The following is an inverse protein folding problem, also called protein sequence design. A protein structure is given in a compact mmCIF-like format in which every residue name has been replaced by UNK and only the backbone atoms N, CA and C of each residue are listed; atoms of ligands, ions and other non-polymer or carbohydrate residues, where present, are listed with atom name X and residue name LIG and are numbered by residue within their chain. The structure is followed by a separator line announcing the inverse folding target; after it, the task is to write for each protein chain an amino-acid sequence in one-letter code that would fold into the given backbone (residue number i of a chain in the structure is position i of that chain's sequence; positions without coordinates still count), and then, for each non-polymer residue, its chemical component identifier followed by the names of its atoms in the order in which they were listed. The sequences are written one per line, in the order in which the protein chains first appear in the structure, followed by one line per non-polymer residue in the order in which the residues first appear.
data_IF_525393120481
#
_entry.id   IF_525393120481
#
_cell.length_a   1.000
_cell.length_b   1.000
_cell.length_c   1.000
_cell.angle_alpha   90.00
_cell.angle_beta   90.00
_cell.angle_gamma   90.00
#
_symmetry.space_group_name_H-M   'P 1'
#
loop_
_entity.id
_entity.type
_entity.pdbx_description
1 polymer ?
#
# COMPACT_ATOMS: atom_id res chain seq x y z
N UNK A 1 -0.04 -14.48 67.15
CA UNK A 1 1.31 -13.30 67.19
C UNK A 1 2.21 -13.39 65.80
N UNK A 2 2.10 -12.41 65.32
CA UNK A 2 2.84 -11.15 65.51
C UNK A 2 4.36 -12.35 64.55
N UNK A 3 4.99 -11.94 63.12
CA UNK A 3 5.37 -10.63 62.96
C UNK A 3 5.54 -11.05 61.52
N UNK A 4 5.60 -9.93 60.74
CA UNK A 4 6.12 -8.98 59.41
C UNK A 4 7.45 -9.85 58.47
N UNK A 5 7.38 -8.88 57.51
CA UNK A 5 8.13 -8.80 56.07
C UNK A 5 7.71 -10.09 55.04
N UNK A 6 7.95 -9.35 54.23
CA UNK A 6 8.18 -7.42 53.05
C UNK A 6 7.71 -7.84 51.61
N UNK A 7 7.37 -6.72 51.29
CA UNK A 7 7.19 -6.46 50.00
C UNK A 7 8.24 -6.43 49.11
N UNK A 8 8.13 -7.56 48.07
CA UNK A 8 8.29 -6.95 47.00
C UNK A 8 7.59 -7.00 45.73
N UNK A 9 7.31 -5.67 45.16
CA UNK A 9 6.80 -5.25 44.13
C UNK A 9 7.45 -5.53 43.20
N UNK A 10 6.59 -6.90 41.85
CA UNK A 10 7.37 -7.18 40.71
C UNK A 10 6.38 -6.34 40.24
N UNK A 11 6.34 -5.08 39.39
CA UNK A 11 5.68 -4.23 38.68
C UNK A 11 6.10 -5.25 37.46
N UNK A 12 4.87 -6.11 36.77
CA UNK A 12 4.85 -7.04 35.28
C UNK A 12 4.51 -5.46 34.87
N UNK A 13 5.86 -4.86 34.32
CA UNK A 13 5.45 -4.03 33.28
C UNK A 13 5.73 -4.89 32.01
N UNK A 14 4.25 -5.68 31.62
CA UNK A 14 4.33 -5.87 30.37
C UNK A 14 4.98 -4.86 29.66
N UNK A 15 5.68 -4.32 29.06
CA UNK A 15 6.38 -3.38 27.93
C UNK A 15 5.55 -4.36 26.89
N UNK A 16 4.49 -3.75 26.33
CA UNK A 16 4.16 -4.08 25.22
C UNK A 16 5.55 -3.70 24.24
N UNK A 17 6.46 -4.53 24.14
CA UNK A 17 7.43 -4.64 22.92
C UNK A 17 7.20 -4.70 21.85
N UNK A 18 6.71 -3.81 20.59
CA UNK A 18 6.71 -3.54 19.59
C UNK A 18 8.31 -3.26 19.25
N UNK A 19 8.93 -4.24 19.60
CA UNK A 19 10.59 -4.56 19.09
C UNK A 19 9.87 -4.16 17.49
N UNK A 20 10.37 -2.61 17.24
CA UNK A 20 10.91 -3.03 15.63
C UNK A 20 12.23 -3.82 16.10
N UNK A 21 12.08 -5.32 15.14
CA UNK A 21 13.09 -5.94 14.51
C UNK A 21 14.25 -5.03 13.91
N UNK A 22 14.79 -4.70 14.75
CA UNK A 22 16.37 -4.07 13.60
C UNK A 22 16.63 -4.89 13.06
N UNK A 23 16.48 -5.24 11.47
CA UNK A 23 16.61 -5.88 10.58
C UNK A 23 18.39 -5.38 9.94
N UNK A 24 19.34 -5.74 9.82
CA UNK A 24 20.39 -4.76 8.87
C UNK A 24 19.65 -4.63 7.82
N UNK A 25 19.57 -3.48 7.18
CA UNK A 25 19.68 -3.24 5.74
C UNK A 25 20.37 -4.01 4.63
N UNK A 26 21.70 -4.75 4.93
CA UNK A 26 22.64 -5.36 4.53
C UNK A 26 22.52 -6.74 5.62
N UNK A 27 21.91 -7.67 5.84
CA UNK A 27 22.45 -9.22 6.32
C UNK A 27 23.07 -9.66 5.84
N UNK A 28 24.47 -10.26 6.64
CA UNK A 28 25.23 -10.68 5.86
C UNK A 28 24.78 -12.40 5.28
N UNK A 29 25.26 -12.43 4.25
CA UNK A 29 25.31 -13.73 3.50
C UNK A 29 26.52 -14.46 3.83
N UNK A 30 26.04 -15.87 5.06
CA UNK A 30 27.14 -16.57 5.35
C UNK A 30 27.40 -17.35 4.07
N UNK A 31 28.55 -17.46 3.90
CA UNK A 31 29.04 -18.17 2.71
C UNK A 31 28.53 -20.22 3.35
N UNK A 32 27.96 -20.87 2.74
CA UNK A 32 27.77 -22.38 3.25
C UNK A 32 29.19 -22.69 3.49
N UNK A 33 29.97 -22.50 4.80
CA UNK A 33 30.68 -23.48 4.93
C UNK A 33 30.76 -25.13 5.06
N UNK A 34 29.08 -25.54 4.44
CA UNK A 34 28.62 -27.40 4.58
C UNK A 34 27.59 -26.84 3.20
N UNK A 35 27.86 -27.94 2.16
CA UNK A 35 27.24 -27.72 1.47
C UNK A 35 25.70 -28.93 1.57
N UNK A 36 25.77 -29.14 3.25
CA UNK A 36 25.12 -29.62 3.56
C UNK A 36 23.53 -29.94 3.72
N UNK A 37 23.38 -28.56 4.17
CA UNK A 37 22.07 -28.02 4.64
C UNK A 37 21.13 -27.35 3.60
N UNK A 38 21.61 -27.47 1.95
CA UNK A 38 21.01 -26.40 1.29
C UNK A 38 20.25 -27.26 0.35
N UNK A 39 18.68 -27.51 0.34
CA UNK A 39 18.15 -28.07 -0.59
C UNK A 39 18.32 -28.23 -1.64
N UNK A 40 18.21 -28.92 -3.48
CA UNK A 40 18.02 -28.22 -4.98
C UNK A 40 17.36 -27.13 -4.39
N UNK A 41 15.97 -26.52 -4.19
CA UNK A 41 15.07 -25.63 -4.29
C UNK A 41 15.92 -24.58 -3.33
N UNK A 42 16.36 -24.57 -2.51
CA UNK A 42 16.64 -23.46 -1.65
C UNK A 42 18.08 -22.90 -2.55
N UNK A 43 18.92 -23.81 -3.32
CA UNK A 43 19.66 -23.41 -4.16
C UNK A 43 19.32 -22.55 -5.39
N UNK A 44 18.33 -22.93 -5.84
CA UNK A 44 17.83 -22.38 -7.18
C UNK A 44 16.44 -21.59 -7.44
N UNK A 45 15.94 -21.32 -5.84
CA UNK A 45 15.15 -20.00 -5.27
C UNK A 45 15.64 -18.78 -5.95
N UNK A 46 14.57 -17.77 -6.66
CA UNK A 46 14.89 -16.22 -7.17
C UNK A 46 13.58 -15.97 -7.53
N UNK A 47 13.11 -14.67 -7.33
CA UNK A 47 11.87 -14.22 -7.16
C UNK A 47 11.52 -13.43 -8.47
N UNK A 48 10.13 -13.83 -9.02
CA UNK A 48 9.48 -13.14 -10.65
C UNK A 48 8.62 -11.96 -10.81
N UNK A 49 8.33 -11.23 -11.66
CA UNK A 49 7.18 -10.30 -11.22
C UNK A 49 6.65 -10.61 -12.82
N UNK A 50 5.34 -10.62 -13.24
CA UNK A 50 5.70 -9.74 -14.47
C UNK A 50 5.44 -8.50 -14.80
N UNK A 51 5.81 -7.93 -14.03
CA UNK A 51 5.76 -6.46 -14.36
C UNK A 51 6.59 -5.83 -13.36
N UNK A 52 8.13 -5.15 -13.86
CA UNK A 52 8.86 -4.22 -13.07
C UNK A 52 8.60 -3.34 -12.93
N UNK A 53 7.72 -2.17 -13.60
CA UNK A 53 7.54 -0.90 -13.92
C UNK A 53 5.87 -1.13 -13.32
N UNK A 54 5.59 -0.77 -11.82
CA UNK A 54 4.52 -0.78 -11.62
C UNK A 54 3.88 0.77 -10.88
N UNK A 55 2.71 1.01 -11.21
CA UNK A 55 1.72 1.69 -10.86
C UNK A 55 1.79 1.89 -9.48
N UNK A 56 1.81 3.14 -8.87
CA UNK A 56 1.94 3.36 -7.53
C UNK A 56 0.14 3.23 -6.86
N UNK A 57 -1.00 3.08 -7.53
CA UNK A 57 -2.12 2.64 -7.98
C UNK A 57 -2.52 1.42 -8.09
N UNK A 58 -1.60 0.40 -8.54
CA UNK A 58 -1.41 -0.66 -8.59
C UNK A 58 -0.99 -1.98 -7.86
N UNK A 59 -1.88 -3.10 -7.63
CA UNK A 59 -0.98 -3.90 -6.46
C UNK A 59 -0.03 -4.92 -7.40
N UNK A 60 1.03 -4.69 -7.32
CA UNK A 60 2.44 -5.92 -7.90
C UNK A 60 1.83 -7.11 -7.29
N UNK A 61 2.32 -8.11 -7.65
CA UNK A 61 2.42 -9.33 -7.29
C UNK A 61 4.10 -9.76 -7.72
N UNK A 62 4.41 -10.38 -6.35
CA UNK A 62 5.96 -10.62 -6.64
C UNK A 62 5.89 -12.65 -5.95
N UNK A 63 6.25 -13.06 -6.72
CA UNK A 63 6.16 -14.65 -6.68
C UNK A 63 7.73 -15.43 -6.53
N UNK A 64 7.91 -16.59 -5.97
CA UNK A 64 8.96 -17.72 -6.20
C UNK A 64 8.92 -18.11 -7.43
N UNK A 65 10.28 -17.87 -7.86
CA UNK A 65 10.34 -18.91 -9.04
C UNK A 65 11.94 -20.02 -8.98
N UNK A 66 11.71 -20.95 -9.64
CA UNK A 66 12.74 -21.98 -9.54
C UNK A 66 13.73 -21.92 -10.81
N UNK A 67 15.09 -21.58 -10.84
CA UNK A 67 15.57 -20.82 -11.94
C UNK A 67 15.75 -22.71 -12.64
N UNK A 68 15.73 -23.35 -12.18
CA UNK A 68 15.59 -24.97 -12.53
C UNK A 68 15.14 -25.59 -13.28
N UNK A 69 13.96 -25.57 -12.74
CA UNK A 69 12.51 -26.33 -13.32
C UNK A 69 11.87 -24.90 -14.43
N UNK A 70 12.84 -23.81 -14.59
CA UNK A 70 11.43 -22.77 -15.06
C UNK A 70 9.98 -22.17 -14.40
N UNK A 71 9.75 -22.89 -13.33
CA UNK A 71 8.55 -22.17 -12.88
C UNK A 71 8.22 -21.97 -11.71
N UNK A 72 7.07 -21.19 -11.92
CA UNK A 72 6.64 -19.82 -11.11
C UNK A 72 5.62 -20.94 -9.93
N UNK A 73 6.05 -20.49 -8.54
CA UNK A 73 4.84 -21.19 -7.87
C UNK A 73 3.67 -19.91 -7.11
N UNK A 74 2.38 -20.34 -8.21
CA UNK A 74 1.64 -19.47 -7.87
C UNK A 74 0.42 -19.99 -6.51
N UNK A 75 0.14 -21.44 -6.37
CA UNK A 75 -0.09 -21.49 -5.08
C UNK A 75 0.42 -22.34 -4.05
N UNK A 76 1.37 -22.87 -3.56
CA UNK A 76 1.91 -23.77 -2.28
C UNK A 76 3.04 -24.36 -2.76
N UNK A 77 4.16 -24.11 -2.24
CA UNK A 77 5.17 -24.65 -2.46
C UNK A 77 5.72 -25.15 -0.93
N UNK A 78 6.15 -26.58 -0.95
CA UNK A 78 6.88 -27.35 0.57
C UNK A 78 8.09 -27.05 0.11
N UNK A 79 9.05 -26.32 1.24
CA UNK A 79 10.48 -26.39 1.27
C UNK A 79 10.28 -27.47 2.45
N UNK A 80 11.56 -28.19 2.40
CA UNK A 80 11.70 -29.44 3.13
C UNK A 80 12.49 -28.38 4.75
N UNK A 81 11.83 -28.63 5.84
CA UNK A 81 11.78 -28.27 7.48
C UNK A 81 12.77 -28.44 7.81
N UNK A 82 13.77 -29.49 7.57
CA UNK A 82 14.93 -29.63 7.72
C UNK A 82 15.83 -28.67 7.55
N UNK A 83 15.60 -27.70 6.13
CA UNK A 83 16.50 -26.74 5.45
C UNK A 83 16.48 -25.40 5.49
N UNK A 84 15.05 -25.38 5.70
CA UNK A 84 14.54 -23.81 6.11
C UNK A 84 13.49 -23.43 7.44
N UNK A 85 13.83 -22.44 7.96
CA UNK A 85 13.33 -22.40 9.47
C UNK A 85 12.16 -20.90 8.75
N UNK A 86 12.44 -20.26 7.83
CA UNK A 86 11.46 -18.94 7.61
C UNK A 86 11.71 -18.22 6.40
N UNK A 87 10.97 -17.38 5.68
CA UNK A 87 11.09 -16.80 4.65
C UNK A 87 10.70 -15.41 4.62
N UNK A 88 11.57 -14.56 4.72
CA UNK A 88 10.91 -12.72 4.98
C UNK A 88 11.00 -12.51 3.52
N UNK A 89 9.95 -11.99 2.94
CA UNK A 89 9.80 -10.80 1.99
C UNK A 89 9.73 -9.73 2.56
N UNK A 90 10.31 -8.36 1.85
CA UNK A 90 11.14 -7.53 2.14
C UNK A 90 11.14 -6.34 1.16
N UNK A 91 10.68 -5.10 1.58
CA UNK A 91 11.02 -3.80 0.59
C UNK A 91 11.01 -2.67 1.92
N UNK A 92 12.15 -1.84 2.14
CA UNK A 92 12.34 -0.56 2.69
C UNK A 92 11.58 0.42 3.10
N UNK A 93 10.65 0.17 3.92
CA UNK A 93 9.61 1.17 4.18
C UNK A 93 8.18 1.01 3.79
N UNK A 94 8.05 -0.50 2.80
CA UNK A 94 6.73 -0.63 2.12
C UNK A 94 6.67 -2.09 2.94
N UNK A 95 7.16 -3.08 2.97
CA UNK A 95 7.10 -4.52 3.15
C UNK A 95 7.40 -5.32 3.73
N UNK A 96 6.92 -5.73 5.01
CA UNK A 96 7.85 -6.46 5.27
C UNK A 96 6.72 -7.95 6.36
N UNK A 97 7.42 -9.19 5.63
CA UNK A 97 6.41 -10.08 5.83
C UNK A 97 7.30 -11.59 6.54
N UNK A 98 7.33 -11.84 7.63
CA UNK A 98 8.04 -13.13 7.91
C UNK A 98 7.03 -14.21 7.64
N UNK A 99 7.35 -15.55 7.10
CA UNK A 99 6.44 -16.71 7.40
C UNK A 99 7.51 -17.72 7.63
N UNK A 100 6.68 -18.65 8.64
CA UNK A 100 7.73 -20.12 9.36
C UNK A 100 7.47 -20.94 8.22
N UNK A 101 7.21 -22.13 9.01
CA UNK A 101 7.44 -23.43 7.96
C UNK A 101 5.94 -24.19 8.36
N UNK A 102 5.56 -23.44 7.26
CA UNK A 102 4.19 -24.75 6.71
C UNK A 102 2.38 -23.78 6.80
N UNK A 103 2.22 -23.46 5.55
CA UNK A 103 2.79 -23.74 4.25
C UNK A 103 3.11 -22.32 3.79
N UNK A 104 4.58 -22.14 3.31
CA UNK A 104 5.32 -20.65 3.03
C UNK A 104 4.42 -20.23 1.93
N UNK A 105 4.39 -19.07 2.54
CA UNK A 105 3.83 -17.94 1.41
C UNK A 105 5.07 -17.90 0.29
N UNK A 106 4.09 -18.72 -0.92
CA UNK A 106 4.79 -18.58 -2.48
C UNK A 106 4.75 -17.23 -3.16
N UNK A 107 3.93 -16.44 -2.58
CA UNK A 107 3.64 -14.89 -3.68
C UNK A 107 3.48 -13.92 -1.81
N UNK A 108 3.29 -12.86 -2.23
CA UNK A 108 2.80 -11.79 -1.94
C UNK A 108 2.51 -10.21 -3.14
N UNK A 109 1.46 -10.20 -2.33
CA UNK A 109 1.15 -8.64 -3.62
C UNK A 109 1.95 -6.93 -3.00
N UNK A 110 2.11 -6.25 -3.34
CA UNK A 110 2.76 -5.03 -2.39
C UNK A 110 2.31 -3.78 -3.84
N UNK A 111 1.88 -2.86 -2.56
CA UNK A 111 1.19 -0.90 -2.92
C UNK A 111 2.49 -0.29 -2.74
N UNK A 112 2.97 0.40 -3.64
CA UNK A 112 3.94 1.93 -3.43
C UNK A 112 2.91 3.05 -3.14
N UNK A 113 3.33 3.37 -1.90
CA UNK A 113 2.97 4.74 -1.57
C UNK A 113 3.55 5.85 -2.11
N UNK A 114 4.70 6.01 -2.61
CA UNK A 114 5.88 6.79 -3.89
C UNK A 114 6.14 6.34 -4.96
N UNK A 115 6.34 7.40 -6.36
CA UNK A 115 7.30 6.56 -7.37
C UNK A 115 8.27 6.69 -6.79
N UNK A 116 9.05 6.04 -7.11
CA UNK A 116 10.57 5.36 -6.96
C UNK A 116 10.90 4.43 -7.46
N UNK A 117 12.60 4.02 -6.90
CA UNK A 117 13.06 2.71 -7.36
C UNK A 117 13.04 1.81 -6.11
N UNK A 118 12.83 0.95 -6.04
CA UNK A 118 12.62 -0.39 -4.75
C UNK A 118 13.21 -1.67 -4.85
N UNK A 119 13.66 -1.86 -4.11
CA UNK A 119 14.76 -3.36 -3.92
C UNK A 119 13.86 -4.03 -3.27
N UNK A 120 13.41 -5.38 -3.88
CA UNK A 120 12.90 -6.31 -3.10
C UNK A 120 13.69 -7.40 -2.11
N UNK A 121 13.64 -8.11 -1.96
CA UNK A 121 14.94 -9.03 -1.04
C UNK A 121 13.68 -10.10 -0.60
N UNK A 122 14.05 -10.95 -1.12
CA UNK A 122 13.17 -12.73 -0.36
C UNK A 122 14.94 -12.75 0.84
N UNK A 123 14.90 -13.08 1.50
CA UNK A 123 15.52 -13.81 2.60
C UNK A 123 15.19 -15.49 3.34
N UNK A 124 15.44 -15.87 2.62
CA UNK A 124 15.43 -17.55 3.06
C UNK A 124 16.33 -17.49 4.92
N UNK A 125 16.09 -17.85 5.91
CA UNK A 125 16.18 -18.40 7.19
C UNK A 125 16.83 -19.85 7.25
N UNK A 126 18.04 -20.22 7.69
CA UNK A 126 18.29 -21.27 8.81
C UNK A 126 18.92 -20.90 9.84
N UNK A 127 18.65 -21.57 10.98
CA UNK A 127 19.35 -21.25 12.75
C UNK A 127 19.94 -19.58 12.74
N UNK A 128 19.04 -18.98 12.05
CA UNK A 128 18.83 -17.66 12.66
C UNK A 128 20.09 -17.13 11.28
N UNK A 129 20.24 -17.56 10.49
CA UNK A 129 21.50 -17.11 9.51
C UNK A 129 20.53 -17.15 8.01
N UNK A 130 20.90 -15.79 7.15
CA UNK A 130 20.15 -15.79 6.04
C UNK A 130 21.33 -17.06 5.34
N UNK A 131 20.70 -18.02 4.61
CA UNK A 131 21.30 -19.35 3.80
C UNK A 131 20.87 -18.47 2.06
N UNK A 132 19.93 -17.90 1.65
CA UNK A 132 19.51 -17.39 0.73
C UNK A 132 19.10 -16.25 0.75
N UNK A 133 19.78 -15.43 -0.42
CA UNK A 133 18.79 -13.86 -0.62
C UNK A 133 18.89 -14.37 -2.11
N UNK A 134 17.45 -13.39 -2.67
CA UNK A 134 17.08 -13.45 -4.04
C UNK A 134 16.52 -11.99 -3.96
N UNK A 135 16.56 -10.81 -5.12
CA UNK A 135 16.88 -9.59 -5.24
C UNK A 135 15.97 -8.99 -6.46
N UNK A 136 14.92 -8.38 -6.38
CA UNK A 136 14.63 -7.82 -7.97
C UNK A 136 14.35 -6.54 -7.37
N UNK A 137 14.48 -5.48 -8.47
CA UNK A 137 14.30 -4.03 -8.56
C UNK A 137 13.04 -3.92 -9.23
N UNK A 138 12.49 -2.81 -8.69
CA UNK A 138 10.83 -2.72 -9.10
C UNK A 138 11.04 -1.24 -9.30
N UNK A 139 10.62 -0.37 -9.89
CA UNK A 139 9.76 0.83 -10.98
C UNK A 139 8.97 1.37 -10.42
N UNK A 140 8.79 1.71 -9.00
CA UNK A 140 7.40 2.77 -8.92
C UNK A 140 6.80 3.55 -9.69
N UNK A 141 5.72 3.95 -10.59
CA UNK A 141 6.09 5.18 -11.56
C UNK A 141 4.63 5.66 -11.35
N UNK A 142 4.73 7.01 -11.21
CA UNK A 142 3.13 7.25 -11.93
C UNK A 142 2.63 7.41 -12.98
N UNK A 143 2.18 6.09 -13.56
CA UNK A 143 1.65 5.72 -14.60
C UNK A 143 0.27 6.00 -14.97
N UNK A 144 -0.42 6.14 -14.22
CA UNK A 144 -1.92 7.15 -14.66
C UNK A 144 -2.27 8.50 -13.38
N UNK A 145 -3.25 9.31 -13.88
CA UNK A 145 -3.53 9.95 -12.87
C UNK A 145 -4.11 9.11 -11.88
N UNK A 146 -3.79 10.25 -10.28
CA UNK A 146 -4.53 9.46 -8.80
C UNK A 146 -5.68 8.62 -9.12
N UNK A 147 -6.55 8.53 -10.03
CA UNK A 147 -7.13 7.31 -10.30
C UNK A 147 -7.33 6.50 -10.75
N UNK A 148 -6.07 6.23 -11.23
CA UNK A 148 -5.73 4.84 -12.27
C UNK A 148 -6.68 4.88 -13.60
N UNK A 149 -7.09 6.47 -13.93
CA UNK A 149 -7.77 6.01 -15.17
C UNK A 149 -6.94 6.84 -16.30
N UNK A 150 -7.35 6.18 -17.62
CA UNK A 150 -6.56 7.04 -18.87
C UNK A 150 -7.45 7.63 -19.63
N UNK A 151 -7.65 8.62 -19.22
CA UNK A 151 -9.40 10.09 -19.86
C UNK A 151 -8.89 9.78 -21.41
N UNK A 152 -7.81 9.50 -22.11
CA UNK A 152 -7.93 9.33 -23.60
C UNK A 152 -8.20 7.80 -23.64
N UNK A 153 -8.34 6.88 -23.27
CA UNK A 153 -9.05 5.55 -23.31
C UNK A 153 -9.28 5.43 -21.93
N UNK A 154 -10.57 5.56 -21.81
CA UNK A 154 -11.08 5.26 -20.34
C UNK A 154 -11.50 3.87 -20.57
N UNK A 155 -11.77 3.00 -19.08
CA UNK A 155 -12.13 1.87 -19.10
C UNK A 155 -13.94 1.68 -19.84
N UNK A 156 -13.69 0.81 -20.50
CA UNK A 156 -14.94 0.09 -21.28
C UNK A 156 -16.06 0.17 -20.16
N UNK A 157 -16.00 -0.10 -18.61
CA UNK A 157 -17.42 -0.52 -17.93
C UNK A 157 -17.08 0.12 -16.76
N UNK A 158 -18.05 0.59 -15.68
CA UNK A 158 -17.65 1.17 -14.45
C UNK A 158 -16.54 -0.32 -13.69
N UNK A 159 -15.94 0.59 -12.73
CA UNK A 159 -14.99 -0.55 -11.66
C UNK A 159 -15.34 0.11 -10.63
N UNK A 160 -15.34 -0.85 -9.66
CA UNK A 160 -15.63 -0.42 -8.18
C UNK A 160 -14.89 -1.43 -7.31
N UNK A 161 -14.11 -1.01 -5.87
CA UNK A 161 -13.67 -1.79 -5.27
C UNK A 161 -12.38 -2.26 -5.69
N UNK A 162 -11.45 -0.77 -6.52
CA UNK A 162 -10.09 -1.02 -6.72
C UNK A 162 -9.62 -0.05 -5.34
N UNK A 163 -8.82 -1.27 -4.19
CA UNK A 163 -8.29 -0.52 -3.30
C UNK A 163 -6.54 -0.94 -2.84
N UNK A 164 -6.36 0.47 -2.27
CA UNK A 164 -5.28 0.45 -1.82
C UNK A 164 -4.74 0.75 -0.23
N UNK A 165 -3.86 0.93 0.07
CA UNK A 165 -3.49 1.37 1.21
C UNK A 165 -3.39 2.69 1.31
N UNK A 166 -2.89 3.25 2.41
CA UNK A 166 -2.43 4.67 2.57
C UNK A 166 -2.49 4.63 4.03
N UNK A 167 -1.68 4.87 4.91
CA UNK A 167 -1.19 4.94 5.97
C UNK A 167 -1.80 4.46 7.07
N UNK A 168 -1.86 3.22 6.37
CA UNK A 168 -2.37 2.11 6.88
C UNK A 168 -4.12 1.88 7.00
N UNK A 169 -4.48 2.39 6.39
CA UNK A 169 -6.31 2.60 5.97
C UNK A 169 -6.23 2.34 4.56
N UNK A 170 -7.59 1.60 4.61
CA UNK A 170 -7.96 1.00 3.55
C UNK A 170 -8.70 2.60 2.52
N UNK A 171 -8.51 2.64 1.23
CA UNK A 171 -8.46 3.73 -0.01
C UNK A 171 -9.00 2.49 -0.50
N UNK A 172 -10.36 3.07 -1.18
CA UNK A 172 -11.16 2.33 -2.41
C UNK A 172 -11.15 3.74 -3.48
N UNK A 173 -10.62 3.39 -4.87
CA UNK A 173 -10.94 3.78 -5.99
C UNK A 173 -12.39 3.49 -6.89
N UNK A 174 -13.56 4.38 -6.85
CA UNK A 174 -14.42 3.76 -7.85
C UNK A 174 -14.12 4.90 -9.23
N UNK A 175 -14.50 4.08 -10.53
CA UNK A 175 -14.66 4.95 -11.84
C UNK A 175 -16.09 4.37 -12.17
N UNK A 176 -16.63 5.18 -12.75
CA UNK A 176 -17.83 5.34 -13.12
C UNK A 176 -18.14 5.94 -14.72
N UNK A 177 -19.10 4.48 -15.33
CA UNK A 177 -19.36 4.90 -17.06
C UNK A 177 -20.38 5.25 -17.01
N UNK A 178 -20.68 7.02 -17.53
CA UNK A 178 -21.79 7.21 -17.68
C UNK A 178 -21.56 8.38 -18.45
N UNK A 179 -22.71 9.32 -19.19
CA UNK A 179 -22.96 10.65 -20.07
C UNK A 179 -21.43 11.05 -19.51
N UNK A 180 -21.40 11.62 -18.22
CA UNK A 180 -20.31 12.72 -17.97
C UNK A 180 -19.14 11.62 -17.00
N UNK A 181 -18.27 10.89 -17.20
CA UNK A 181 -17.49 9.69 -16.25
C UNK A 181 -16.78 10.04 -15.45
N UNK A 182 -16.41 9.63 -14.46
CA UNK A 182 -16.13 10.93 -13.28
C UNK A 182 -15.39 9.40 -12.58
N UNK A 183 -14.43 9.20 -11.98
CA UNK A 183 -13.48 8.41 -10.96
C UNK A 183 -13.74 9.04 -9.11
N UNK A 184 -14.10 8.49 -8.33
CA UNK A 184 -13.51 9.09 -6.83
C UNK A 184 -12.95 8.09 -6.20
N UNK A 185 -12.19 8.80 -5.39
CA UNK A 185 -11.63 7.85 -3.99
C UNK A 185 -11.56 8.61 -2.72
N UNK A 186 -12.11 7.35 -1.61
CA UNK A 186 -12.33 7.73 -0.95
C UNK A 186 -11.69 6.96 0.13
N UNK A 187 -11.98 7.03 1.80
CA UNK A 187 -11.49 5.79 2.50
C UNK A 187 -12.80 4.41 3.06
N UNK A 188 -12.13 3.15 3.04
CA UNK A 188 -12.90 2.19 3.29
C UNK A 188 -13.20 1.84 4.52
N UNK A 189 -14.28 1.95 5.62
CA UNK A 189 -14.33 1.36 6.74
C UNK A 189 -14.98 0.26 6.80
N UNK A 190 -14.36 -1.20 6.81
CA UNK A 190 -15.05 -2.01 7.03
C UNK A 190 -15.03 -2.38 8.34
N UNK A 191 -15.80 -2.96 9.43
CA UNK A 191 -16.03 -2.99 10.24
C UNK A 191 -14.21 -2.79 11.67
N UNK A 192 -13.93 -1.95 11.37
CA UNK A 192 -12.88 -1.17 12.14
C UNK A 192 -13.35 -0.37 13.53
N UNK A 193 -12.62 -0.94 14.41
CA UNK A 193 -13.04 0.17 16.14
C UNK A 193 -12.62 1.59 16.16
N UNK A 194 -11.47 1.76 15.02
CA UNK A 194 -10.89 2.79 14.89
C UNK A 194 -11.45 3.55 13.66
N UNK A 195 -12.62 4.44 13.15
CA UNK A 195 -12.46 5.10 12.21
C UNK A 195 -11.93 6.17 12.29
N UNK A 196 -11.26 6.71 10.92
CA UNK A 196 -10.58 8.23 11.17
C UNK A 196 -11.47 9.03 11.32
N UNK A 197 -11.18 9.98 12.30
CA UNK A 197 -12.01 11.58 12.16
C UNK A 197 -11.91 12.02 11.30
N UNK A 198 -13.59 12.22 11.13
CA UNK A 198 -13.58 13.81 9.30
C UNK A 198 -12.31 14.49 8.68
N UNK A 199 -11.31 14.65 10.43
CA UNK A 199 -10.43 16.19 10.13
C UNK A 199 -9.39 15.39 9.45
N UNK A 200 -9.11 14.32 10.33
CA UNK A 200 -8.14 13.27 9.44
C UNK A 200 -8.21 12.20 8.16
N UNK A 201 -9.46 12.35 7.49
CA UNK A 201 -9.86 11.52 6.11
C UNK A 201 -9.70 12.99 5.60
N UNK A 202 -9.75 14.05 6.22
CA UNK A 202 -9.48 15.22 4.81
C UNK A 202 -8.18 15.40 4.81
N UNK A 203 -7.89 15.29 6.13
CA UNK A 203 -6.07 15.55 6.07
C UNK A 203 -5.34 14.73 5.40
N UNK A 204 -5.52 13.28 5.03
CA UNK A 204 -4.96 12.54 4.37
C UNK A 204 -5.36 12.38 3.10
N UNK A 205 -6.77 12.44 2.64
CA UNK A 205 -7.04 12.81 1.19
C UNK A 205 -6.25 14.38 0.26
N UNK A 206 -5.89 15.19 1.40
CA UNK A 206 -5.58 16.37 0.73
C UNK A 206 -4.12 16.53 0.98
N UNK A 207 -3.10 15.38 1.57
CA UNK A 207 -2.29 15.32 1.43
C UNK A 207 -1.51 14.08 -0.04
N UNK A 208 -2.51 13.16 -0.13
CA UNK A 208 -2.41 12.38 -0.86
C UNK A 208 -2.84 12.96 -2.49
N UNK A 209 -3.75 13.75 -2.93
CA UNK A 209 -4.15 14.56 -3.82
C UNK A 209 -2.69 15.46 -4.09
N UNK A 210 -2.35 16.36 -2.99
CA UNK A 210 -1.16 17.17 -3.19
C UNK A 210 0.36 16.73 -3.37
N UNK A 211 0.34 15.05 -3.18
CA UNK A 211 1.68 14.60 -3.68
C UNK A 211 1.36 14.26 -5.25
N UNK A 212 0.01 13.89 -5.63
CA UNK A 212 0.24 13.69 -6.70
C UNK A 212 -0.32 14.99 -7.76
N UNK A 213 -0.90 15.87 -7.32
CA UNK A 213 -1.41 17.07 -8.17
C UNK A 213 -0.29 18.36 -7.65
N UNK A 214 0.29 18.57 -7.15
CA UNK A 214 1.34 19.33 -6.24
C UNK A 214 0.03 20.44 -5.08
N UNK A 215 0.30 21.96 -5.00
CA UNK A 215 -0.67 22.49 -4.37
C UNK A 215 -1.59 22.82 -4.77
N UNK A 216 -3.06 22.52 -4.32
CA UNK A 216 -4.50 23.09 -5.40
C UNK A 216 -4.25 24.67 -5.91
N UNK A 217 -5.30 24.37 -6.51
CA UNK A 217 -5.00 25.84 -7.37
C UNK A 217 -5.94 26.99 -6.76
N UNK A 218 -7.07 26.45 -5.82
CA UNK A 218 -7.54 26.90 -4.82
C UNK A 218 -8.34 25.72 -3.85
N UNK A 219 -8.50 26.39 -2.72
CA UNK A 219 -8.76 25.47 -0.96
C UNK A 219 -9.27 27.12 -0.34
N UNK A 220 -10.09 26.10 0.31
CA UNK A 220 -11.06 26.98 1.38
C UNK A 220 -10.16 27.26 2.73
N UNK A 221 -9.21 27.34 2.76
CA UNK A 221 -8.04 27.56 3.24
C UNK A 221 -7.63 29.40 2.91
N UNK A 222 -7.38 29.12 1.63
CA UNK A 222 -6.94 30.54 0.64
C UNK A 222 -8.24 31.51 -0.36
N UNK A 223 -9.21 30.68 -0.22
CA UNK A 223 -9.84 30.84 -1.39
C UNK A 223 -11.47 31.05 -0.44
N UNK A 224 -12.46 32.19 -0.89
CA UNK A 224 -13.92 32.18 -0.36
C UNK A 224 -14.60 30.80 -1.42
N UNK A 225 -15.55 30.57 -0.42
CA UNK A 225 -16.61 29.61 -0.42
C UNK A 225 -16.86 29.23 -2.22
N UNK A 226 -17.83 30.66 -2.39
CA UNK A 226 -18.24 31.04 -3.45
C UNK A 226 -17.41 30.96 -4.86
N UNK A 227 -16.14 31.17 -4.69
CA UNK A 227 -15.01 31.45 -5.57
C UNK A 227 -14.72 29.71 -6.00
N UNK A 228 -14.36 29.00 -4.87
CA UNK A 228 -14.14 27.23 -5.21
C UNK A 228 -15.76 26.62 -5.62
N UNK A 229 -16.68 26.66 -5.70
CA UNK A 229 -18.02 26.88 -5.65
C UNK A 229 -18.35 26.60 -7.28
N UNK A 230 -18.25 28.12 -7.82
CA UNK A 230 -18.04 28.80 -9.00
C UNK A 230 -17.10 27.63 -9.68
N UNK A 231 -15.79 27.87 -9.87
CA UNK A 231 -14.62 27.39 -10.48
C UNK A 231 -15.03 25.14 -10.58
N UNK A 232 -15.64 24.80 -9.22
CA UNK A 232 -16.10 23.41 -9.33
C UNK A 232 -17.39 23.11 -10.49
N UNK A 233 -18.47 24.27 -10.33
CA UNK A 233 -19.58 24.49 -11.78
C UNK A 233 -18.97 24.67 -12.76
N UNK A 234 -18.00 25.11 -12.83
CA UNK A 234 -17.25 25.32 -14.36
C UNK A 234 -15.96 24.08 -14.80
N UNK A 235 -15.52 23.55 -14.27
CA UNK A 235 -14.69 22.18 -14.19
C UNK A 235 -15.69 20.87 -14.05
N UNK A 236 -16.33 20.97 -13.40
CA UNK A 236 -17.01 19.40 -13.20
C UNK A 236 -18.51 19.26 -13.80
N UNK A 237 -18.58 18.51 -14.55
CA UNK A 237 -20.25 17.89 -14.89
C UNK A 237 -20.85 17.33 -14.24
N UNK A 238 -20.02 16.19 -13.33
CA UNK A 238 -21.36 15.85 -12.39
C UNK A 238 -21.40 17.12 -10.86
N UNK A 239 -22.76 16.55 -10.30
CA UNK A 239 -22.83 17.85 -9.23
C UNK A 239 -23.34 16.56 -7.89
N UNK A 240 -22.66 16.72 -7.11
CA UNK A 240 -22.69 15.85 -5.61
C UNK A 240 -23.33 16.89 -4.99
N UNK A 241 -24.26 16.60 -3.80
CA UNK A 241 -24.98 17.47 -2.59
C UNK A 241 -23.35 17.02 -1.88
N UNK A 242 -22.50 18.63 -2.08
CA UNK A 242 -20.96 18.30 -1.29
C UNK A 242 -20.95 19.66 -1.23
N UNK A 243 -19.64 19.75 -0.10
CA UNK A 243 -19.39 20.99 -0.30
C UNK A 243 -17.70 21.20 -0.56
N UNK A 244 -17.04 21.99 -1.98
CA UNK A 244 -15.46 21.84 -2.04
C UNK A 244 -14.79 22.64 -1.68
N UNK A 245 -14.03 21.66 -1.25
CA UNK A 245 -12.59 21.67 -0.14
C UNK A 245 -11.25 22.47 -1.17
N UNK A 246 -11.23 22.07 -2.23
CA UNK A 246 -9.87 22.18 -3.06
C UNK A 246 -10.11 21.79 -4.11
N UNK A 247 -9.32 22.33 -5.33
CA UNK A 247 -9.07 22.00 -6.56
C UNK A 247 -7.78 22.05 -7.81
N UNK A 248 -7.51 21.21 -8.03
CA UNK A 248 -6.03 21.16 -8.85
C UNK A 248 -6.90 21.36 -10.07
N UNK A 249 -6.16 21.91 -10.99
CA UNK A 249 -6.31 22.11 -12.30
C UNK A 249 -5.01 21.17 -13.21
N UNK A 250 -4.90 20.20 -13.44
CA UNK A 250 -3.86 19.40 -14.24
C UNK A 250 -4.57 19.78 -15.86
N UNK A 251 -3.36 19.26 -16.42
CA UNK A 251 -3.47 19.60 -18.07
C UNK A 251 -4.66 18.29 -18.57
N UNK A 252 -5.10 17.25 -18.07
CA UNK A 252 -5.96 16.29 -18.73
C UNK A 252 -7.51 16.23 -17.62
N UNK A 253 -6.50 16.35 -16.71
CA UNK A 253 -7.58 16.23 -15.38
C UNK A 253 -8.30 16.74 -14.38
N UNK A 254 -10.16 17.26 -14.41
CA UNK A 254 -10.00 18.36 -13.16
C UNK A 254 -10.23 17.70 -12.00
N UNK A 255 -9.71 17.74 -10.81
CA UNK A 255 -10.00 17.12 -9.88
C UNK A 255 -10.19 18.19 -8.42
N UNK A 256 -10.62 17.67 -7.61
CA UNK A 256 -11.57 18.05 -6.54
C UNK A 256 -11.65 17.35 -5.20
N UNK A 257 -11.17 17.62 -3.87
CA UNK A 257 -11.62 17.57 -2.75
C UNK A 257 -13.19 18.06 -1.85
N UNK A 258 -14.25 17.31 -2.01
CA UNK A 258 -15.12 17.68 -1.81
C UNK A 258 -15.52 16.97 -0.04
N UNK A 259 -16.21 17.30 0.47
CA UNK A 259 -16.88 17.00 2.01
C UNK A 259 -18.50 16.95 1.13
N UNK A 260 -19.08 15.43 2.13
CA UNK A 260 -20.29 15.03 1.69
C UNK A 260 -21.10 14.84 3.39
N UNK A 261 -22.23 14.70 3.46
CA UNK A 261 -22.60 14.36 4.70
C UNK A 261 -22.94 12.36 4.25
N UNK A 262 -23.03 11.60 5.08
CA UNK A 262 -22.92 10.51 5.13
C UNK A 262 -24.21 10.05 6.14
N UNK A 263 -24.41 9.18 6.65
CA UNK A 263 -24.90 9.27 8.08
C UNK A 263 -24.89 10.47 9.31
N UNK A 264 -25.14 11.36 8.72
CA UNK A 264 -25.01 12.65 9.50
C UNK A 264 -23.48 12.98 10.23
N UNK A 265 -22.70 12.05 9.86
CA UNK A 265 -21.13 12.17 9.99
C UNK A 265 -21.19 13.04 8.78
N UNK A 266 -19.99 13.67 8.31
CA UNK A 266 -19.05 14.58 7.31
C UNK A 266 -17.86 13.65 6.78
N UNK A 267 -18.31 13.13 5.58
CA UNK A 267 -16.95 12.32 4.99
C UNK A 267 -16.25 13.16 3.90
N UNK A 268 -15.26 12.50 3.03
CA UNK A 268 -14.49 13.33 2.09
C UNK A 268 -14.08 12.44 0.98
N UNK A 269 -14.10 12.87 0.10
CA UNK A 269 -13.77 12.11 -1.09
C UNK A 269 -13.17 12.88 -2.46
N UNK A 270 -11.85 12.56 -2.78
CA UNK A 270 -11.41 13.12 -3.80
C UNK A 270 -12.14 12.76 -5.25
N UNK A 271 -12.71 13.75 -6.02
CA UNK A 271 -12.75 13.31 -7.47
C UNK A 271 -12.35 13.81 -8.82
N UNK A 272 -12.29 12.91 -10.05
CA UNK A 272 -11.86 13.24 -11.09
C UNK A 272 -12.30 13.15 -11.94
N UNK A 273 -12.36 14.26 -13.08
CA UNK A 273 -13.56 14.02 -14.54
C UNK A 273 -12.47 14.74 -15.23
N UNK A 274 -12.57 14.56 -16.70
CA UNK A 274 -11.41 14.58 -17.71
C UNK A 274 -12.04 16.17 -18.34
N UNK A 275 -11.18 16.64 -18.40
CA UNK A 275 -12.02 18.01 -18.94
C UNK A 275 -12.66 18.11 -20.21
N UNK A 276 -13.72 19.02 -20.47
CA UNK A 276 -14.64 18.80 -21.18
C UNK A 276 -14.09 20.43 -22.47
#
# INVERSE_FOLDING_TARGET
MLKYHFFISLILFIFISCAKENYPENPALIKPEEESLTTRMTKNMDVWTDNRVINIFEEGKIRIYDKEDHADHYTTFQLDKEAVDSIVWHIDDILHYSSGVNPFRSMTGVTFYKPGEYKFNLLVYKDNKVVKKAELMIRAVPGKDFFNVDWGNPPSSSIVGQSYSYKGYRVDQTYVKKQYPYSSIDFYYENKSAQLTPEKEKEYLLEAASKTYSSPSLSAGNNGQAELDNKYNLLFKNRFNATTLAIWENRSTAVALIGYPKDNVEHYMIIGEPKY
#
